data_IF_378876975701
#
_entry.id   IF_378876975701
#
_cell.length_a   1.000
_cell.length_b   1.000
_cell.length_c   1.000
_cell.angle_alpha   90.00
_cell.angle_beta   90.00
_cell.angle_gamma   90.00
#
_symmetry.space_group_name_H-M   'P 1'
#
loop_
_entity.id
_entity.type
_entity.pdbx_description
1 polymer ?
#
# COMPACT_ATOMS: atom_id res chain seq x y z
N UNK A 1 11.16 -0.10 0.36
CA UNK A 1 9.89 0.82 1.66
C UNK A 1 8.86 -0.50 1.38
N UNK A 2 7.96 -0.94 0.53
CA UNK A 2 7.13 -1.91 0.97
C UNK A 2 7.37 -3.34 1.43
N UNK A 3 8.30 -3.90 1.17
CA UNK A 3 9.43 -4.71 1.77
C UNK A 3 9.83 -4.22 3.49
N UNK A 4 10.25 -3.16 3.32
CA UNK A 4 11.59 -2.83 4.40
C UNK A 4 10.22 -2.51 5.45
N UNK A 5 9.03 -2.04 5.68
CA UNK A 5 8.26 -1.80 6.80
C UNK A 5 8.05 -2.97 7.34
N UNK A 6 7.76 -4.29 6.72
CA UNK A 6 7.72 -5.24 7.70
C UNK A 6 5.88 -5.56 7.22
N UNK A 7 5.28 -6.84 8.14
CA UNK A 7 4.46 -7.26 7.96
C UNK A 7 3.28 -6.77 8.77
N UNK A 8 3.99 -6.53 10.00
CA UNK A 8 3.29 -5.55 11.15
C UNK A 8 2.54 -4.53 10.76
N UNK A 9 3.79 -3.42 10.32
CA UNK A 9 3.60 -2.08 9.81
C UNK A 9 1.91 -1.91 9.23
N UNK A 10 1.20 -3.15 8.49
CA UNK A 10 -0.16 -3.29 7.83
C UNK A 10 -1.25 -3.54 8.46
N UNK A 11 -0.96 -3.80 9.81
CA UNK A 11 -2.07 -3.76 11.04
C UNK A 11 -2.79 -2.75 10.99
N UNK A 12 -1.75 -1.74 11.33
CA UNK A 12 -2.88 -0.35 11.51
C UNK A 12 -2.46 1.10 10.62
N UNK A 13 -1.64 0.73 9.63
CA UNK A 13 -1.23 1.90 8.46
C UNK A 13 -1.56 0.73 6.89
N UNK A 14 -1.88 1.42 6.51
CA UNK A 14 -2.14 1.55 4.52
C UNK A 14 -0.89 1.43 3.84
N UNK A 15 -0.03 0.93 3.56
CA UNK A 15 1.27 0.65 2.58
C UNK A 15 0.78 1.71 1.36
N UNK A 16 0.36 1.67 1.10
CA UNK A 16 -0.31 2.61 -0.29
C UNK A 16 0.24 4.25 0.13
N UNK A 17 -0.40 4.45 1.27
CA UNK A 17 -0.53 5.57 1.72
C UNK A 17 0.51 6.13 2.31
N UNK A 18 1.79 4.86 3.09
CA UNK A 18 2.32 5.79 3.83
C UNK A 18 4.00 5.02 3.21
N UNK A 19 3.87 4.17 2.43
CA UNK A 19 5.45 3.74 1.57
C UNK A 19 4.78 4.74 0.27
N UNK A 20 3.91 4.81 -0.26
CA UNK A 20 3.90 5.96 -1.61
C UNK A 20 3.94 6.92 -1.25
N UNK A 21 4.26 7.74 0.47
CA UNK A 21 4.70 9.22 0.35
C UNK A 21 6.19 8.75 0.04
N UNK A 22 7.07 7.82 0.56
CA UNK A 22 8.39 7.78 -0.12
C UNK A 22 8.44 7.86 -1.60
N UNK A 23 8.33 6.87 -2.28
CA UNK A 23 8.33 6.82 -3.69
C UNK A 23 8.01 7.50 -4.08
N UNK A 24 6.38 8.58 -3.85
CA UNK A 24 6.45 9.66 -4.80
C UNK A 24 7.99 10.63 -4.40
N UNK A 25 7.96 11.21 -3.36
CA UNK A 25 8.92 11.44 -3.16
C UNK A 25 10.50 11.57 -3.82
N UNK A 26 10.72 9.90 -4.11
CA UNK A 26 12.31 9.14 -4.76
C UNK A 26 11.90 9.75 -6.31
N UNK A 27 10.60 9.78 -6.45
CA UNK A 27 10.64 10.16 -8.24
C UNK A 27 10.25 11.20 -8.12
N UNK A 28 9.99 12.25 -7.63
CA UNK A 28 9.56 13.13 -7.48
C UNK A 28 11.25 14.19 -7.35
N UNK A 29 11.79 13.77 -6.96
CA UNK A 29 13.43 14.14 -7.07
C UNK A 29 14.41 13.31 -7.83
N UNK A 30 13.60 12.15 -8.53
CA UNK A 30 14.75 11.99 -9.77
C UNK A 30 14.22 12.48 -10.68
N UNK A 31 12.66 12.74 -11.38
CA UNK A 31 12.71 13.68 -12.06
C UNK A 31 12.85 14.68 -12.34
N UNK A 32 12.81 15.33 -11.77
CA UNK A 32 13.29 17.28 -11.33
C UNK A 32 14.99 17.11 -11.38
N UNK A 33 15.95 15.60 -11.34
CA UNK A 33 17.02 16.08 -11.72
C UNK A 33 18.00 16.71 -10.23
N UNK A 34 17.13 16.13 -8.67
CA UNK A 34 17.63 16.43 -7.86
C UNK A 34 19.12 15.34 -7.53
N UNK A 35 19.94 16.71 -7.18
CA UNK A 35 21.30 15.71 -6.09
C UNK A 35 21.11 14.85 -4.74
N UNK A 36 21.68 13.68 -4.69
CA UNK A 36 21.76 12.93 -3.03
C UNK A 36 21.49 13.93 -1.81
N UNK A 37 21.97 15.38 -1.85
CA UNK A 37 21.65 15.71 -0.77
C UNK A 37 20.23 16.27 -0.35
N UNK A 38 19.64 16.90 -1.67
CA UNK A 38 17.99 17.52 -1.86
C UNK A 38 17.80 16.12 -2.13
N UNK A 39 17.60 15.04 -2.05
CA UNK A 39 16.51 13.68 -2.15
C UNK A 39 16.81 13.08 -0.97
N UNK A 40 18.34 13.59 -0.09
CA UNK A 40 18.15 13.19 1.28
C UNK A 40 17.54 14.16 2.38
N UNK A 41 17.73 14.99 2.30
CA UNK A 41 16.37 16.14 2.51
C UNK A 41 14.79 15.94 2.50
N UNK A 42 14.65 15.73 0.99
CA UNK A 42 13.06 15.40 0.85
C UNK A 42 12.58 14.18 1.04
N UNK A 43 13.58 13.15 1.69
CA UNK A 43 12.93 11.73 2.51
C UNK A 43 12.87 12.24 3.51
N UNK A 44 13.85 12.66 4.14
CA UNK A 44 13.48 13.62 5.51
C UNK A 44 12.53 13.85 6.45
N UNK A 45 12.05 15.14 4.82
CA UNK A 45 10.18 15.42 5.27
C UNK A 45 9.25 14.63 4.59
N UNK A 46 9.42 13.52 4.13
CA UNK A 46 8.58 12.13 3.45
C UNK A 46 8.32 11.31 5.01
N UNK A 47 9.03 11.29 5.85
CA UNK A 47 8.86 10.03 6.77
C UNK A 47 8.06 11.00 7.84
N UNK A 48 7.66 12.51 8.06
CA UNK A 48 7.11 12.80 8.60
C UNK A 48 5.57 12.91 7.65
N UNK A 49 5.13 13.10 6.42
CA UNK A 49 4.01 13.22 5.93
C UNK A 49 3.71 11.66 5.38
N UNK A 50 4.39 10.56 6.05
CA UNK A 50 3.98 9.58 5.66
C UNK A 50 2.98 8.95 6.51
N UNK A 51 1.47 9.09 6.50
CA UNK A 51 0.37 9.03 7.16
C UNK A 51 -0.89 8.17 6.72
N UNK A 52 -1.59 7.40 7.02
CA UNK A 52 -2.84 6.66 6.52
C UNK A 52 -3.05 5.69 7.32
N UNK A 53 -4.19 5.77 8.26
CA UNK A 53 -4.53 5.01 9.21
C UNK A 53 -5.55 3.73 8.48
N UNK A 54 -5.58 2.47 9.07
CA UNK A 54 -6.79 1.52 8.44
C UNK A 54 -8.06 1.42 8.97
N UNK A 55 -8.57 2.84 9.72
CA UNK A 55 -9.89 2.95 10.37
C UNK A 55 -11.14 3.00 8.99
N UNK A 56 -10.30 3.55 7.71
CA UNK A 56 -11.61 3.37 6.76
C UNK A 56 -11.58 1.98 6.57
N UNK A 57 -11.12 1.00 6.43
CA UNK A 57 -11.80 -0.70 6.12
C UNK A 57 -12.77 -1.01 7.22
N UNK A 58 -13.13 -0.24 7.75
CA UNK A 58 -14.06 -0.62 9.37
C UNK A 58 -15.72 0.14 8.91
N UNK A 59 -15.29 1.12 7.82
CA UNK A 59 -16.61 1.91 7.56
C UNK A 59 -16.72 1.99 6.14
N UNK A 60 -17.87 2.54 5.83
CA UNK A 60 -18.45 2.54 4.48
C UNK A 60 -17.95 4.45 3.85
N UNK A 61 -16.28 4.31 3.47
CA UNK A 61 -15.75 5.80 3.33
C UNK A 61 -14.52 5.38 2.15
N UNK A 62 -14.71 6.83 0.89
CA UNK A 62 -13.46 6.93 0.25
C UNK A 62 -12.42 7.49 0.86
N UNK A 63 -11.85 7.46 1.95
CA UNK A 63 -10.69 7.70 2.35
C UNK A 63 -9.74 6.85 2.19
N UNK A 64 -10.11 5.69 1.95
CA UNK A 64 -9.14 4.72 1.12
C UNK A 64 -8.49 5.28 -0.04
N UNK A 65 -9.37 5.95 -0.99
CA UNK A 65 -8.91 6.08 -2.56
C UNK A 65 -8.02 7.82 -2.18
N UNK A 66 -8.48 8.41 -0.87
CA UNK A 66 -7.47 9.55 -0.59
C UNK A 66 -6.76 9.22 -0.47
N UNK A 67 -6.17 8.22 0.56
CA UNK A 67 -4.90 7.90 0.75
C UNK A 67 -3.37 7.64 -0.34
N UNK A 68 -3.77 7.64 -1.31
CA UNK A 68 -3.09 7.45 -2.75
C UNK A 68 -2.98 9.39 -3.17
N UNK A 69 -4.14 9.91 -3.21
CA UNK A 69 -3.57 10.91 -3.53
C UNK A 69 -2.84 12.12 -2.51
N UNK A 70 -2.92 11.49 -1.33
CA UNK A 70 -2.48 12.13 -0.19
C UNK A 70 -0.59 11.70 -0.45
N UNK A 71 -0.50 10.27 -0.52
CA UNK A 71 0.71 10.22 -1.01
C UNK A 71 1.61 10.95 -1.92
N UNK A 72 0.90 10.94 -2.83
CA UNK A 72 1.36 11.63 -4.25
C UNK A 72 1.70 13.23 -3.68
N UNK A 73 0.52 13.87 -3.31
CA UNK A 73 1.19 15.14 -2.45
C UNK A 73 1.55 15.63 -2.15
N UNK A 74 2.16 14.66 -0.43
CA UNK A 74 2.66 14.63 0.30
C UNK A 74 4.29 14.81 -0.30
N UNK A 75 4.29 13.36 -1.25
CA UNK A 75 5.97 13.21 -1.50
C UNK A 75 6.36 14.54 -2.83
N UNK A 76 5.25 14.97 -3.43
CA UNK A 76 5.51 16.27 -4.25
C UNK A 76 5.94 17.66 -3.09
N UNK A 77 5.15 17.66 -1.70
CA UNK A 77 5.61 18.58 -1.12
C UNK A 77 6.92 18.94 -0.34
N UNK A 78 7.40 17.31 -0.01
CA UNK A 78 8.45 17.14 0.18
C UNK A 78 9.98 17.11 -0.72
N UNK A 79 9.74 16.75 -2.08
CA UNK A 79 10.69 17.29 -3.02
C UNK A 79 10.89 18.70 -3.44
N UNK A 80 9.67 19.62 -3.28
CA UNK A 80 9.58 20.48 -3.18
C UNK A 80 10.42 21.50 -2.04
N UNK A 81 9.88 21.44 -0.92
CA UNK A 81 10.76 21.75 0.11
C UNK A 81 11.95 21.70 0.60
N UNK A 82 12.75 20.26 -0.04
CA UNK A 82 13.74 20.10 0.11
C UNK A 82 14.74 20.91 -1.14
N UNK A 83 13.78 21.16 -2.33
CA UNK A 83 14.95 22.07 -3.80
C UNK A 83 14.42 23.43 -2.69
N UNK A 84 13.73 23.91 -2.18
CA UNK A 84 13.62 25.40 -1.66
C UNK A 84 14.64 25.15 -0.35
N UNK A 85 15.85 24.43 0.25
CA UNK A 85 16.45 24.49 1.04
C UNK A 85 15.98 24.39 2.13
N UNK A 86 14.42 23.28 2.44
CA UNK A 86 14.21 23.68 3.81
C UNK A 86 14.82 22.05 4.01
N UNK A 87 15.27 22.15 5.17
CA UNK A 87 16.00 21.24 5.82
C UNK A 87 15.55 20.11 6.62
N UNK A 88 15.55 18.68 5.68
CA UNK A 88 14.59 17.36 6.67
C UNK A 88 15.61 16.74 7.15
N UNK A 89 15.10 15.96 8.44
CA UNK A 89 16.07 14.74 9.07
C UNK A 89 16.99 14.18 8.56
N UNK A 90 17.95 13.98 9.14
CA UNK A 90 18.95 12.89 8.44
C UNK A 90 18.69 11.35 8.50
N UNK A 91 18.36 11.41 9.77
CA UNK A 91 18.29 9.72 10.16
C UNK A 91 17.34 9.13 10.32
N UNK A 92 16.03 9.87 8.66
CA UNK A 92 14.41 9.67 8.80
C UNK A 92 14.11 8.40 9.03
N UNK A 93 14.96 7.33 8.66
CA UNK A 93 14.73 5.93 8.64
C UNK A 93 14.78 5.25 10.25
N UNK A 94 15.98 5.22 10.43
CA UNK A 94 16.69 4.50 11.61
C UNK A 94 16.89 5.33 13.32
N UNK A 95 17.26 6.52 12.92
CA UNK A 95 17.36 7.33 14.02
C UNK A 95 16.21 6.89 15.00
N UNK A 96 16.33 7.36 16.49
CA UNK A 96 15.51 7.42 17.51
C UNK A 96 13.88 7.65 17.80
N UNK A 97 13.78 8.80 16.75
CA UNK A 97 12.35 8.98 16.19
C UNK A 97 12.34 9.22 14.73
N UNK A 98 12.81 8.02 14.40
CA UNK A 98 13.08 7.45 13.14
C UNK A 98 11.52 6.88 12.44
N UNK A 99 11.47 6.57 10.97
CA UNK A 99 9.88 6.10 10.41
C UNK A 99 9.98 4.22 11.30
N UNK A 100 11.11 4.04 11.21
CA UNK A 100 11.31 2.24 11.53
C UNK A 100 10.86 1.99 12.98
N UNK A 101 11.67 2.55 13.71
CA UNK A 101 11.26 2.88 15.33
C UNK A 101 9.39 2.85 15.62
N UNK A 102 9.11 4.49 14.98
CA UNK A 102 7.46 4.75 15.09
C UNK A 102 6.31 3.71 14.38
N UNK A 103 6.91 3.48 13.64
CA UNK A 103 5.95 3.05 12.68
C UNK A 103 5.95 1.47 12.41
N UNK A 104 6.93 0.59 12.11
CA UNK A 104 7.64 -0.80 11.78
C UNK A 104 7.67 -1.48 12.93
N UNK A 105 6.81 -2.22 13.48
CA UNK A 105 7.46 -3.26 14.74
C UNK A 105 7.86 -4.41 14.33
N UNK A 106 8.47 -4.82 13.03
CA UNK A 106 8.90 -5.99 12.65
C UNK A 106 9.57 -5.26 10.86
N UNK A 107 10.43 -3.47 11.16
CA UNK A 107 11.20 -3.95 9.41
C UNK A 107 12.15 -4.81 9.64
N UNK A 108 12.67 -4.81 7.91
CA UNK A 108 13.51 -5.24 7.58
C UNK A 108 14.50 -4.23 6.82
N UNK A 109 15.30 -3.54 7.03
CA UNK A 109 16.25 -2.44 6.75
C UNK A 109 16.62 -2.87 5.30
N UNK A 110 17.03 -4.52 5.09
CA UNK A 110 18.16 -4.32 4.05
C UNK A 110 17.27 -4.88 3.11
N UNK A 111 15.82 -4.78 2.35
CA UNK A 111 15.78 -4.33 1.22
C UNK A 111 15.69 -3.35 0.55
N UNK A 112 16.80 -2.34 1.66
CA UNK A 112 16.83 -0.86 0.75
C UNK A 112 17.69 -0.75 1.05
N UNK A 113 19.05 -1.14 1.35
CA UNK A 113 20.32 -1.01 0.91
C UNK A 113 20.77 -2.24 0.44
N UNK A 114 20.02 -3.36 0.08
CA UNK A 114 21.11 -4.45 -0.38
C UNK A 114 21.07 -4.02 -1.74
N UNK A 115 22.18 -4.68 -2.61
CA UNK A 115 22.82 -4.88 -3.89
C UNK A 115 21.03 -4.55 -4.78
N UNK A 116 20.66 -3.59 -6.08
CA UNK A 116 19.79 -3.75 -7.02
C UNK A 116 19.92 -4.86 -7.73
N UNK A 117 18.86 -5.75 -7.84
CA UNK A 117 19.08 -7.19 -8.21
C UNK A 117 17.79 -7.53 -9.40
N UNK A 118 16.83 -6.67 -8.92
CA UNK A 118 15.39 -6.84 -9.53
C UNK A 118 14.22 -5.35 -9.83
N UNK A 119 13.83 -5.27 -11.08
CA UNK A 119 12.58 -4.01 -11.02
C UNK A 119 11.44 -4.63 -10.44
N UNK A 120 10.82 -4.33 -9.38
CA UNK A 120 9.70 -4.94 -8.80
C UNK A 120 8.74 -4.37 -9.73
N UNK A 121 8.67 -3.52 -10.44
CA UNK A 121 7.60 -2.96 -11.31
C UNK A 121 7.47 -4.00 -12.13
N UNK A 122 8.09 -5.22 -12.51
CA UNK A 122 7.77 -6.35 -13.45
C UNK A 122 7.02 -7.44 -12.40
N UNK A 123 7.00 -7.43 -11.17
CA UNK A 123 6.19 -8.00 -10.45
C UNK A 123 4.55 -7.40 -10.44
N UNK A 124 3.90 -6.42 -10.42
CA UNK A 124 2.94 -5.30 -10.80
C UNK A 124 1.94 -6.21 -11.43
N UNK A 125 0.88 -6.72 -10.96
CA UNK A 125 -0.56 -6.96 -11.75
C UNK A 125 -1.58 -5.93 -12.15
N UNK A 126 -2.16 -6.37 -13.16
CA UNK A 126 -3.08 -5.40 -13.24
C UNK A 126 -4.35 -6.25 -12.97
N UNK A 127 -5.34 -5.40 -12.85
CA UNK A 127 -6.62 -5.85 -12.25
C UNK A 127 -7.72 -6.21 -13.01
N UNK A 128 -8.24 -7.93 -13.45
CA UNK A 128 -9.48 -7.87 -14.52
C UNK A 128 -10.63 -7.54 -14.04
N UNK A 129 -10.83 -7.36 -12.45
CA UNK A 129 -12.15 -6.62 -12.13
C UNK A 129 -11.82 -5.44 -10.55
N UNK A 130 -12.69 -4.84 -11.19
CA UNK A 130 -12.46 -3.21 -9.97
C UNK A 130 -12.91 -3.92 -8.68
N UNK A 131 -12.37 -4.86 -7.81
CA UNK A 131 -13.00 -5.28 -6.91
C UNK A 131 -11.92 -5.56 -5.85
N UNK A 132 -11.52 -5.59 -4.90
CA UNK A 132 -10.50 -6.57 -3.77
C UNK A 132 -10.17 -7.21 -4.61
N UNK A 133 -8.71 -7.77 -4.43
CA UNK A 133 -8.04 -8.41 -4.61
C UNK A 133 -8.22 -10.42 -4.32
N UNK A 134 -8.85 -10.10 -2.80
CA UNK A 134 -9.44 -11.53 -2.06
C UNK A 134 -10.26 -12.01 -2.54
N UNK A 135 -11.13 -11.03 -3.74
CA UNK A 135 -12.23 -11.57 -4.65
C UNK A 135 -12.38 -12.41 -5.85
N UNK A 136 -10.87 -12.00 -6.44
CA UNK A 136 -10.35 -12.70 -8.08
C UNK A 136 -10.48 -13.68 -8.71
N UNK A 137 -9.82 -14.66 -7.35
CA UNK A 137 -10.17 -16.01 -7.67
C UNK A 137 -11.55 -16.71 -7.82
N UNK A 138 -12.47 -16.03 -7.14
CA UNK A 138 -13.89 -16.11 -6.90
C UNK A 138 -14.51 -15.83 -8.55
N UNK A 139 -14.17 -14.87 -8.43
CA UNK A 139 -14.83 -14.49 -10.40
C UNK A 139 -14.49 -15.16 -11.00
N UNK A 140 -13.07 -15.14 -11.27
CA UNK A 140 -12.22 -16.24 -12.06
C UNK A 140 -13.38 -17.35 -12.03
N UNK A 141 -13.25 -18.28 -11.04
CA UNK A 141 -14.01 -19.21 -10.51
C UNK A 141 -15.31 -19.32 -11.54
N UNK A 142 -16.21 -18.36 -10.98
CA UNK A 142 -17.32 -18.69 -11.40
C UNK A 142 -17.34 -18.48 -12.86
N UNK A 143 -16.74 -17.52 -13.96
CA UNK A 143 -16.61 -17.25 -15.19
C UNK A 143 -16.51 -18.38 -15.73
N UNK A 144 -15.82 -19.38 -14.98
CA UNK A 144 -14.98 -20.82 -15.92
C UNK A 144 -16.12 -21.71 -16.07
N UNK A 145 -16.67 -21.50 -14.34
CA UNK A 145 -18.18 -22.36 -14.61
C UNK A 145 -19.25 -21.67 -15.56
N UNK A 146 -19.37 -20.29 -15.55
CA UNK A 146 -20.44 -20.39 -16.42
C UNK A 146 -20.02 -20.17 -18.26
N UNK A 147 -18.78 -20.48 -18.74
CA UNK A 147 -18.11 -20.36 -20.03
C UNK A 147 -18.31 -21.53 -20.10
N UNK A 148 -17.87 -22.92 -19.35
CA UNK A 148 -18.19 -24.12 -19.60
C UNK A 148 -19.71 -24.94 -19.65
N UNK A 149 -20.55 -24.09 -18.60
CA UNK A 149 -21.87 -24.73 -18.28
C UNK A 149 -22.98 -23.87 -19.17
N UNK A 150 -22.95 -22.72 -19.08
CA UNK A 150 -23.58 -21.58 -19.26
C UNK A 150 -24.10 -20.38 -18.29
N UNK A 151 -24.91 -19.91 -17.98
CA UNK A 151 -25.16 -19.38 -16.94
C UNK A 151 -26.09 -20.01 -16.26
N UNK A 152 -25.81 -20.11 -15.07
CA UNK A 152 -27.22 -20.74 -14.03
C UNK A 152 -28.06 -19.19 -13.54
N UNK A 153 -29.15 -19.92 -13.34
CA UNK A 153 -30.36 -18.95 -13.06
C UNK A 153 -30.55 -18.93 -11.36
N UNK A 154 -31.02 -18.21 -11.13
CA UNK A 154 -30.60 -17.91 -9.64
C UNK A 154 -31.32 -18.55 -8.90
N UNK A 155 -32.77 -19.53 -9.19
CA UNK A 155 -33.40 -20.25 -8.52
C UNK A 155 -33.14 -21.70 -8.24
N UNK A 156 -31.86 -21.72 -9.17
CA UNK A 156 -31.62 -23.02 -9.39
C UNK A 156 -30.13 -23.43 -8.60
N UNK A 157 -29.83 -22.17 -7.72
CA UNK A 157 -28.68 -22.67 -7.32
C UNK A 157 -28.95 -22.77 -5.27
N UNK A 158 -28.67 -23.30 -4.85
CA UNK A 158 -29.44 -23.79 -3.53
C UNK A 158 -28.14 -23.49 -2.66
N UNK A 159 -26.94 -23.25 -2.98
CA UNK A 159 -25.18 -22.68 -2.48
C UNK A 159 -24.58 -22.49 -2.93
N UNK A 160 -23.81 -21.80 -2.60
CA UNK A 160 -22.64 -21.57 -3.04
C UNK A 160 -21.30 -21.37 -1.72
N UNK A 161 -20.02 -22.49 -1.87
CA UNK A 161 -19.20 -22.70 -1.11
C UNK A 161 -18.26 -21.54 -1.36
N UNK A 162 -17.26 -20.84 -0.97
CA UNK A 162 -16.01 -20.37 -1.52
C UNK A 162 -14.69 -20.73 -0.32
N UNK A 163 -13.93 -21.86 -0.74
CA UNK A 163 -12.67 -22.04 0.08
C UNK A 163 -11.77 -21.09 -0.14
N UNK A 164 -11.24 -20.50 0.90
CA UNK A 164 -10.41 -19.28 0.79
C UNK A 164 -9.44 -18.83 2.07
N UNK A 165 -8.16 -18.14 2.02
CA UNK A 165 -7.34 -17.96 2.58
C UNK A 165 -7.83 -17.63 3.74
N UNK A 166 -6.95 -17.83 5.23
CA UNK A 166 -7.05 -16.95 6.58
C UNK A 166 -7.21 -15.57 6.72
N UNK A 167 -6.46 -14.60 5.88
CA UNK A 167 -6.51 -13.26 5.74
C UNK A 167 -7.61 -12.98 4.78
N UNK A 168 -8.19 -13.43 3.74
CA UNK A 168 -9.47 -12.96 3.40
C UNK A 168 -10.49 -12.98 4.29
N UNK A 169 -10.78 -14.10 4.58
CA UNK A 169 -11.55 -14.58 6.25
C UNK A 169 -11.67 -13.41 7.10
N UNK A 170 -10.28 -13.35 7.82
CA UNK A 170 -10.04 -12.27 8.83
C UNK A 170 -10.83 -10.65 8.79
N UNK A 171 -10.14 -10.50 7.14
CA UNK A 171 -10.31 -9.19 7.09
C UNK A 171 -11.80 -8.58 6.52
N UNK A 172 -12.57 -9.61 5.78
CA UNK A 172 -13.83 -9.68 4.87
C UNK A 172 -14.71 -10.59 5.51
N UNK A 173 -15.06 -11.60 6.15
CA UNK A 173 -15.50 -12.45 6.62
C UNK A 173 -15.70 -12.33 8.40
N UNK A 174 -16.46 -11.29 8.93
CA UNK A 174 -16.59 -11.10 10.40
C UNK A 174 -17.75 -10.99 10.96
N UNK A 175 -18.64 -11.45 11.40
CA UNK A 175 -19.51 -11.97 11.51
C UNK A 175 -20.38 -10.54 12.80
N UNK A 176 -19.50 -9.51 12.87
CA UNK A 176 -19.88 -8.41 14.02
C UNK A 176 -19.84 -7.13 13.05
N UNK A 177 -19.50 -7.17 11.49
CA UNK A 177 -19.26 -6.02 10.90
C UNK A 177 -20.61 -5.75 10.62
N UNK A 178 -21.31 -4.73 10.60
CA UNK A 178 -22.19 -3.85 10.09
C UNK A 178 -22.15 -3.57 8.84
N UNK A 179 -23.09 -4.58 7.51
CA UNK A 179 -22.50 -4.47 6.54
C UNK A 179 -22.41 -5.56 5.72
N UNK A 180 -22.18 -7.29 6.35
CA UNK A 180 -22.23 -8.60 5.90
C UNK A 180 -23.72 -8.73 5.70
#
# INVERSE_FOLDING_TARGET
MGMAVGAGHYRQWHKTATCGTFAATATAARVCGYDANVTKHALGHAGSMAGGIWQCRTEATETKQLHSSHAAISGYLSATAAQARLRGPSAVFEGEFGYFPAACPDPDTSFLTAPFTHWSILDTSLKPWPCCRHTHSTVLALQTLVNEHGPFASEEIDKITIDTFSEAISLWINPGKPGS
#
